data_IF_128818329463
#
_entry.id   IF_128818329463
#
_cell.length_a   1.000
_cell.length_b   1.000
_cell.length_c   1.000
_cell.angle_alpha   90.00
_cell.angle_beta   90.00
_cell.angle_gamma   90.00
#
_symmetry.space_group_name_H-M   'P 1'
#
loop_
_entity.id
_entity.type
_entity.pdbx_description
1 polymer ?
#
# COMPACT_ATOMS: atom_id res chain seq x y z
N UNK A 1 37.20 25.84 -29.80
CA UNK A 1 35.94 27.22 -29.19
C UNK A 1 34.59 26.75 -29.31
N UNK A 2 34.01 27.14 -28.20
CA UNK A 2 32.33 26.68 -28.35
C UNK A 2 31.46 26.46 -29.19
N UNK A 3 30.51 25.55 -29.16
CA UNK A 3 29.26 25.16 -29.70
C UNK A 3 27.81 26.66 -29.80
N UNK A 4 26.90 26.45 -30.66
CA UNK A 4 26.16 26.66 -29.61
C UNK A 4 24.91 25.33 -30.08
N UNK A 5 24.18 24.49 -29.72
CA UNK A 5 22.94 24.10 -28.90
C UNK A 5 21.73 24.07 -29.90
N UNK A 6 21.39 23.03 -30.02
CA UNK A 6 20.10 22.23 -30.57
C UNK A 6 19.60 21.68 -29.90
N UNK A 7 18.62 21.68 -29.02
CA UNK A 7 17.59 21.13 -27.76
C UNK A 7 16.67 20.48 -28.03
N UNK A 8 16.39 19.29 -28.15
CA UNK A 8 15.75 18.36 -28.19
C UNK A 8 15.29 17.14 -27.06
N UNK A 9 14.49 17.66 -25.99
CA UNK A 9 13.59 17.66 -24.71
C UNK A 9 13.44 16.17 -25.39
N UNK A 10 13.56 14.70 -25.52
CA UNK A 10 12.85 13.87 -25.34
C UNK A 10 12.47 13.33 -24.12
N UNK A 11 11.11 13.18 -24.69
CA UNK A 11 10.02 13.04 -23.49
C UNK A 11 10.45 11.37 -22.36
N UNK A 12 10.69 11.23 -21.40
CA UNK A 12 11.28 9.85 -21.04
C UNK A 12 10.36 8.70 -20.79
N UNK A 13 10.33 8.25 -21.33
CA UNK A 13 9.66 6.73 -21.18
C UNK A 13 8.78 6.52 -19.72
N UNK A 14 7.49 5.87 -19.82
CA UNK A 14 6.99 5.97 -18.77
C UNK A 14 7.17 3.85 -18.26
N UNK A 15 8.05 3.81 -18.70
CA UNK A 15 8.43 1.57 -19.03
C UNK A 15 9.16 1.48 -17.89
N UNK A 16 9.67 1.70 -16.64
CA UNK A 16 10.74 1.79 -15.75
C UNK A 16 10.22 1.39 -14.02
N UNK A 17 8.92 1.30 -14.23
CA UNK A 17 8.22 0.38 -13.07
C UNK A 17 7.84 -1.16 -13.00
N UNK A 18 8.90 -1.89 -13.10
CA UNK A 18 8.38 -3.18 -13.16
C UNK A 18 9.74 -3.72 -11.99
N UNK A 19 10.07 -4.16 -11.50
CA UNK A 19 11.05 -4.97 -9.85
C UNK A 19 11.13 -4.32 -8.83
N UNK A 20 9.91 -5.11 -8.22
CA UNK A 20 10.18 -5.20 -6.42
C UNK A 20 10.54 -6.56 -6.47
N UNK A 21 11.56 -7.53 -5.81
CA UNK A 21 12.30 -8.42 -5.67
C UNK A 21 11.84 -9.21 -4.73
N UNK A 22 11.31 -10.41 -5.44
CA UNK A 22 10.61 -11.06 -4.53
C UNK A 22 11.73 -11.43 -3.72
N UNK A 23 11.76 -11.56 -2.16
CA UNK A 23 12.55 -12.36 -0.97
C UNK A 23 12.47 -13.65 -0.99
N UNK A 24 12.93 -14.77 -1.48
CA UNK A 24 12.23 -15.92 -1.14
C UNK A 24 13.39 -16.73 -0.32
N UNK A 25 13.06 -16.70 1.34
CA UNK A 25 14.52 -17.06 1.90
C UNK A 25 14.14 -18.60 1.72
N UNK A 26 14.53 -19.59 1.42
CA UNK A 26 15.09 -20.88 1.59
C UNK A 26 16.15 -21.31 2.27
N UNK A 27 15.59 -21.96 3.60
CA UNK A 27 17.37 -22.35 4.49
C UNK A 27 18.03 -23.30 4.00
N UNK A 28 19.26 -22.98 3.46
CA UNK A 28 20.11 -23.87 3.16
C UNK A 28 20.49 -25.23 4.40
N UNK A 29 20.89 -26.80 4.00
CA UNK A 29 21.08 -27.22 4.94
C UNK A 29 22.53 -27.88 4.45
N UNK A 30 23.20 -27.46 5.48
CA UNK A 30 25.10 -28.41 5.43
C UNK A 30 24.89 -29.00 7.11
N UNK A 31 24.77 -30.03 7.60
CA UNK A 31 25.76 -31.15 7.49
C UNK A 31 26.53 -31.09 8.58
N UNK A 32 27.24 -32.44 9.15
CA UNK A 32 27.89 -33.29 9.21
C UNK A 32 28.38 -32.58 11.06
N UNK A 33 28.07 -33.70 11.96
CA UNK A 33 28.99 -34.03 12.60
C UNK A 33 28.65 -35.54 13.96
N UNK A 34 29.44 -36.70 13.35
CA UNK A 34 29.75 -37.66 13.69
C UNK A 34 30.09 -37.69 15.03
N UNK A 35 29.71 -38.56 16.06
CA UNK A 35 30.12 -39.48 16.97
C UNK A 35 29.47 -40.17 18.27
N UNK A 36 29.23 -41.85 17.82
CA UNK A 36 29.98 -42.50 18.31
C UNK A 36 29.22 -42.96 20.05
N UNK A 37 28.80 -43.82 20.77
CA UNK A 37 29.07 -44.88 21.17
C UNK A 37 27.78 -45.62 21.69
N UNK A 38 27.36 -46.71 21.15
CA UNK A 38 27.14 -47.99 21.86
C UNK A 38 26.61 -48.54 23.34
N UNK A 39 25.65 -49.79 22.66
CA UNK A 39 25.09 -50.84 24.12
C UNK A 39 23.57 -50.42 24.05
N UNK A 40 22.68 -51.49 24.23
CA UNK A 40 23.16 -52.97 24.14
C UNK A 40 21.89 -53.54 23.24
N UNK A 41 22.10 -55.02 23.09
CA UNK A 41 21.09 -55.86 22.70
C UNK A 41 19.89 -56.66 24.29
N UNK A 42 18.69 -56.71 23.19
CA UNK A 42 18.06 -58.54 23.21
C UNK A 42 16.25 -58.12 23.82
N UNK A 43 15.62 -58.56 22.81
CA UNK A 43 14.18 -59.26 23.18
C UNK A 43 14.21 -60.03 23.96
N UNK A 44 13.41 -59.95 24.70
CA UNK A 44 12.39 -61.27 25.19
C UNK A 44 11.04 -60.87 25.53
N UNK A 45 9.92 -62.03 25.07
CA UNK A 45 8.94 -61.98 25.53
C UNK A 45 8.45 -62.29 26.82
N UNK A 46 7.27 -61.64 27.19
CA UNK A 46 6.83 -62.43 28.42
C UNK A 46 5.26 -61.71 28.28
N UNK A 47 4.23 -63.00 28.06
CA UNK A 47 2.98 -62.80 28.20
C UNK A 47 2.19 -62.87 29.70
N UNK A 48 1.56 -62.01 30.05
CA UNK A 48 0.98 -62.59 31.24
C UNK A 48 -0.66 -61.62 30.95
N UNK A 49 -1.53 -62.87 31.13
CA UNK A 49 -3.16 -62.34 30.43
C UNK A 49 -3.05 -62.39 32.07
N UNK A 50 -3.71 -61.18 32.43
CA UNK A 50 -4.91 -61.00 34.08
C UNK A 50 -5.74 -60.02 33.37
N UNK A 51 -7.47 -60.42 33.84
CA UNK A 51 -8.47 -59.82 33.22
C UNK A 51 -9.24 -58.93 34.09
N UNK A 52 -9.64 -57.94 34.07
CA UNK A 52 -10.63 -56.87 34.90
C UNK A 52 -10.46 -55.35 34.57
N UNK A 53 -11.41 -54.74 34.54
CA UNK A 53 -12.82 -54.78 34.88
C UNK A 53 -13.15 -53.22 35.43
N UNK A 54 -12.66 -52.01 34.28
CA UNK A 54 -12.81 -50.66 35.16
C UNK A 54 -13.74 -49.56 34.12
N UNK A 55 -15.09 -49.63 34.00
CA UNK A 55 -15.48 -48.42 34.37
C UNK A 55 -15.50 -46.97 33.67
N UNK A 56 -16.34 -47.17 32.38
CA UNK A 56 -16.37 -45.53 32.26
C UNK A 56 -16.82 -44.78 32.75
N UNK A 57 -16.00 -43.36 33.34
CA UNK A 57 -16.76 -41.90 33.42
C UNK A 57 -16.73 -41.12 32.13
N UNK A 58 -17.65 -40.87 31.67
CA UNK A 58 -17.48 -39.98 30.39
C UNK A 58 -17.56 -38.51 31.25
N UNK A 59 -16.77 -37.75 31.19
CA UNK A 59 -16.72 -36.51 31.91
C UNK A 59 -18.07 -35.83 31.05
N UNK A 60 -18.87 -35.07 31.47
CA UNK A 60 -19.87 -34.47 30.78
C UNK A 60 -19.34 -33.03 30.44
N UNK A 61 -18.94 -32.22 29.02
CA UNK A 61 -19.07 -31.57 28.30
C UNK A 61 -19.59 -30.25 28.79
N UNK A 62 -18.75 -29.25 29.24
CA UNK A 62 -19.29 -27.69 29.33
C UNK A 62 -20.03 -26.96 28.59
N UNK A 63 -21.48 -26.79 28.61
CA UNK A 63 -22.03 -25.94 27.75
C UNK A 63 -21.76 -24.98 28.01
N UNK A 64 -21.12 -24.61 26.78
CA UNK A 64 -20.48 -22.96 26.61
C UNK A 64 -21.46 -22.31 26.26
N UNK A 65 -22.79 -21.70 26.80
CA UNK A 65 -24.06 -20.68 26.63
C UNK A 65 -23.25 -19.72 25.81
N UNK A 66 -23.71 -19.14 24.22
CA UNK A 66 -23.08 -18.34 24.02
C UNK A 66 -23.88 -17.21 24.54
N UNK A 67 -23.52 -16.18 25.38
CA UNK A 67 -24.43 -14.92 25.68
C UNK A 67 -23.56 -13.87 24.72
N UNK A 68 -24.77 -13.82 24.02
CA UNK A 68 -24.20 -12.55 22.73
C UNK A 68 -24.74 -11.58 23.31
N UNK A 69 -24.44 -10.65 24.40
CA UNK A 69 -24.68 -9.14 24.27
C UNK A 69 -24.63 -8.48 23.28
N UNK A 70 -26.06 -8.35 23.30
CA UNK A 70 -25.82 -7.03 21.91
C UNK A 70 -25.50 -5.78 22.32
N UNK A 71 -24.69 -5.10 21.65
CA UNK A 71 -23.42 -3.94 21.85
C UNK A 71 -24.34 -2.85 21.10
N UNK A 72 -24.81 -2.22 21.62
CA UNK A 72 -25.49 -0.80 21.44
C UNK A 72 -24.86 0.05 20.08
N UNK A 73 -24.08 -0.51 19.84
CA UNK A 73 -23.33 0.35 18.93
C UNK A 73 -23.56 -0.17 17.15
N UNK A 74 -24.02 -0.20 16.43
CA UNK A 74 -24.15 -1.39 15.38
C UNK A 74 -25.08 0.17 14.32
N UNK A 75 -24.40 1.14 14.62
CA UNK A 75 -24.91 2.55 13.55
C UNK A 75 -25.18 1.43 12.01
N UNK A 76 -26.51 1.53 11.81
CA UNK A 76 -26.49 1.44 10.71
C UNK A 76 -25.68 1.07 9.30
N UNK A 77 -25.01 0.17 9.22
CA UNK A 77 -24.17 -0.30 7.99
C UNK A 77 -25.39 -0.67 6.77
N UNK A 78 -25.26 0.07 5.67
CA UNK A 78 -26.02 -0.78 4.71
C UNK A 78 -25.12 -2.08 4.26
N UNK A 79 -25.44 -3.58 5.03
CA UNK A 79 -25.06 -4.75 4.45
C UNK A 79 -25.40 -4.63 3.63
N UNK A 80 -24.51 -5.20 2.52
CA UNK A 80 -24.94 -6.06 1.01
C UNK A 80 -24.58 -6.89 0.93
N UNK A 81 -24.89 -7.83 0.21
CA UNK A 81 -24.93 -9.10 -0.27
C UNK A 81 -23.46 -9.35 -1.47
N UNK A 82 -22.92 -10.00 -1.38
CA UNK A 82 -21.40 -10.83 -2.70
C UNK A 82 -22.12 -11.86 -3.44
N UNK A 83 -22.66 -12.18 -4.63
CA UNK A 83 -22.60 -13.33 -4.96
C UNK A 83 -21.50 -14.04 -4.78
N UNK A 84 -21.25 -15.67 -4.55
CA UNK A 84 -20.10 -16.80 -4.74
C UNK A 84 -19.56 -16.20 -5.95
N UNK A 85 -19.72 -16.37 -7.18
CA UNK A 85 -19.02 -16.11 -7.73
C UNK A 85 -17.90 -14.66 -7.84
N UNK A 86 -18.89 -13.77 -7.45
CA UNK A 86 -17.98 -12.70 -7.53
C UNK A 86 -16.65 -12.39 -6.20
N UNK A 87 -17.56 -13.25 -5.26
CA UNK A 87 -16.59 -13.52 -4.41
C UNK A 87 -15.44 -13.90 -4.60
N UNK A 88 -15.67 -14.82 -5.49
CA UNK A 88 -13.73 -15.76 -5.71
C UNK A 88 -13.33 -15.07 -6.99
N UNK A 89 -14.30 -14.33 -7.62
CA UNK A 89 -13.46 -13.40 -8.58
C UNK A 89 -12.25 -12.52 -8.07
N UNK A 90 -13.04 -11.74 -6.62
CA UNK A 90 -12.27 -10.65 -6.15
C UNK A 90 -11.13 -11.19 -5.26
N UNK A 91 -11.43 -12.45 -4.47
CA UNK A 91 -10.51 -13.13 -3.71
C UNK A 91 -9.08 -13.93 -4.95
N UNK A 92 -9.51 -14.05 -6.27
CA UNK A 92 -8.37 -14.16 -6.99
C UNK A 92 -7.62 -13.33 -7.41
N UNK A 93 -8.12 -12.20 -7.81
CA UNK A 93 -7.56 -10.96 -7.55
C UNK A 93 -6.78 -10.63 -6.92
N UNK A 94 -7.08 -10.03 -5.53
CA UNK A 94 -6.36 -9.97 -4.12
C UNK A 94 -5.04 -11.20 -3.78
N UNK A 95 -5.24 -12.10 -4.48
CA UNK A 95 -4.34 -12.68 -3.78
C UNK A 95 -3.27 -13.56 -5.14
N UNK A 96 -3.49 -13.61 -6.16
CA UNK A 96 -2.82 -13.55 -7.69
C UNK A 96 -2.13 -12.57 -8.80
N UNK A 97 -3.36 -11.69 -8.03
CA UNK A 97 -2.96 -10.55 -8.99
C UNK A 97 -3.66 -10.40 -10.00
N UNK A 98 -3.31 -9.30 -10.96
CA UNK A 98 -3.81 -9.62 -12.88
C UNK A 98 -2.40 -9.53 -13.30
N UNK A 99 -2.17 -10.17 -14.56
CA UNK A 99 -1.39 -10.47 -15.46
C UNK A 99 -1.32 -9.21 -16.15
N UNK A 100 0.47 -8.70 -16.38
CA UNK A 100 0.73 -7.23 -16.25
C UNK A 100 0.29 -6.78 -17.66
N UNK A 101 0.42 -7.44 -18.82
CA UNK A 101 -0.35 -6.85 -19.72
C UNK A 101 -2.30 -6.59 -19.75
N UNK A 102 -2.82 -7.18 -18.76
CA UNK A 102 -4.43 -6.81 -18.61
C UNK A 102 -4.17 -5.65 -17.62
N UNK A 103 -3.51 -5.55 -16.66
CA UNK A 103 -2.77 -4.28 -15.69
C UNK A 103 -2.74 -3.09 -16.87
N UNK A 104 -2.20 -3.46 -17.95
CA UNK A 104 -1.49 -2.40 -18.52
C UNK A 104 -2.62 -1.76 -19.45
N UNK A 105 -3.56 -3.05 -20.04
CA UNK A 105 -4.79 -2.58 -21.01
C UNK A 105 -5.65 -1.80 -20.00
N UNK A 106 -5.86 -2.51 -18.91
CA UNK A 106 -6.88 -1.10 -17.92
C UNK A 106 -6.58 -0.08 -17.68
N UNK A 107 -5.27 0.46 -17.93
CA UNK A 107 -4.46 1.65 -17.46
C UNK A 107 -4.97 2.53 -18.31
N UNK A 108 -4.66 1.82 -19.63
CA UNK A 108 -5.00 2.68 -21.36
C UNK A 108 -6.30 2.65 -21.49
N UNK A 109 -7.48 2.30 -21.23
CA UNK A 109 -8.63 2.15 -21.02
C UNK A 109 -9.34 3.20 -20.76
N UNK A 110 -9.04 3.85 -19.66
CA UNK A 110 -9.46 4.95 -18.81
C UNK A 110 -8.22 6.08 -18.98
N UNK A 111 -8.72 6.74 -19.56
CA UNK A 111 -7.82 8.38 -20.15
C UNK A 111 -9.02 9.56 -19.43
N UNK A 112 -8.64 9.98 -18.42
CA UNK A 112 -9.81 11.30 -17.72
C UNK A 112 -9.39 12.44 -18.65
N UNK A 113 -9.91 13.21 -19.00
CA UNK A 113 -9.77 14.93 -19.51
C UNK A 113 -10.64 15.65 -18.90
N UNK A 114 -10.43 16.57 -17.88
CA UNK A 114 -10.50 17.51 -17.06
C UNK A 114 -10.99 19.29 -17.34
N UNK A 115 -11.74 19.57 -17.05
CA UNK A 115 -12.14 21.19 -17.55
C UNK A 115 -10.99 22.26 -16.55
N UNK A 116 -10.13 22.88 -17.65
CA UNK A 116 -9.10 23.50 -17.10
C UNK A 116 -8.37 23.21 -16.78
N UNK A 117 -7.25 23.73 -16.17
CA UNK A 117 -5.68 23.08 -15.56
C UNK A 117 -5.73 21.86 -15.25
N UNK A 118 -6.56 21.44 -14.27
CA UNK A 118 -6.44 20.32 -13.47
C UNK A 118 -6.03 18.58 -14.50
N UNK A 119 -5.18 18.46 -13.79
CA UNK A 119 -4.36 17.02 -14.25
C UNK A 119 -4.54 15.92 -12.94
N UNK A 120 -5.16 14.56 -13.31
CA UNK A 120 -5.02 13.93 -12.21
C UNK A 120 -3.17 12.98 -12.01
N UNK A 121 -2.74 13.45 -11.52
CA UNK A 121 -1.17 13.27 -11.51
C UNK A 121 -0.80 12.46 -10.05
N UNK A 122 0.54 12.12 -10.03
CA UNK A 122 0.96 11.91 -8.93
C UNK A 122 2.32 12.86 -8.48
N UNK A 123 1.64 13.76 -6.96
CA UNK A 123 2.72 14.90 -6.71
C UNK A 123 3.99 15.17 -7.14
N UNK A 124 4.76 15.94 -7.75
CA UNK A 124 6.41 15.74 -8.17
C UNK A 124 6.73 16.14 -6.29
N UNK A 125 7.92 16.25 -6.63
CA UNK A 125 8.72 16.80 -5.58
C UNK A 125 9.09 17.90 -6.18
N UNK A 126 9.51 19.03 -5.05
CA UNK A 126 9.42 19.95 -5.41
C UNK A 126 11.04 20.54 -5.94
N UNK A 127 11.00 21.25 -6.67
CA UNK A 127 12.87 21.04 -7.23
C UNK A 127 13.51 22.02 -6.10
N UNK A 128 13.31 22.71 -5.02
CA UNK A 128 14.14 23.09 -4.49
C UNK A 128 14.50 21.86 -3.08
N UNK A 129 13.07 21.03 -2.98
CA UNK A 129 13.64 20.43 -1.70
C UNK A 129 14.61 18.93 -2.23
N UNK A 130 14.35 19.09 -3.49
CA UNK A 130 15.27 18.10 -4.42
C UNK A 130 16.68 18.46 -4.22
N UNK A 131 17.34 19.73 -4.76
CA UNK A 131 18.06 20.40 -4.54
C UNK A 131 18.79 20.36 -3.41
N UNK A 132 18.04 20.08 -2.30
CA UNK A 132 18.28 20.57 -0.57
C UNK A 132 18.64 18.86 -0.09
N UNK A 133 18.01 17.60 -0.48
CA UNK A 133 18.21 16.45 -0.42
C UNK A 133 19.47 15.72 -1.28
N UNK A 134 19.52 16.56 -2.08
CA UNK A 134 20.86 15.63 -2.79
C UNK A 134 22.58 16.29 -2.39
N UNK A 135 22.01 17.90 -1.69
CA UNK A 135 23.29 18.04 -0.70
C UNK A 135 23.20 17.73 0.73
N UNK A 136 22.60 16.50 1.01
CA UNK A 136 22.31 16.52 2.06
C UNK A 136 23.55 15.42 2.55
N UNK A 137 24.41 15.74 3.50
CA UNK A 137 25.93 14.78 3.45
C UNK A 137 24.88 13.13 3.49
N UNK A 138 23.97 13.17 4.15
CA UNK A 138 23.53 11.72 4.63
C UNK A 138 23.15 10.58 3.13
N UNK A 139 23.17 10.91 1.92
CA UNK A 139 22.69 10.44 0.60
C UNK A 139 23.47 10.53 -0.79
N UNK A 140 24.67 10.47 -0.91
CA UNK A 140 24.68 10.06 -2.52
C UNK A 140 23.90 9.13 -3.38
N UNK A 141 23.29 9.78 -4.41
CA UNK A 141 22.21 9.21 -4.72
C UNK A 141 20.24 9.11 -4.45
N UNK A 142 19.87 9.74 -4.87
CA UNK A 142 18.45 9.36 -5.52
C UNK A 142 17.49 8.36 -5.78
N UNK A 143 18.22 7.47 -4.71
CA UNK A 143 17.14 6.03 -4.83
C UNK A 143 16.97 5.60 -3.57
N UNK A 144 16.03 6.74 -2.94
CA UNK A 144 15.89 6.61 -1.36
C UNK A 144 13.98 5.21 -1.70
N UNK A 145 14.81 3.99 -1.28
CA UNK A 145 13.87 3.27 -1.54
C UNK A 145 12.25 3.28 -0.83
N UNK A 146 12.06 4.07 0.18
CA UNK A 146 11.16 4.39 0.77
C UNK A 146 9.89 5.65 -0.51
N UNK A 147 10.72 6.29 -1.10
CA UNK A 147 9.85 7.66 -1.59
C UNK A 147 9.73 6.96 -2.75
N UNK A 148 10.62 5.54 -3.31
CA UNK A 148 10.13 5.14 -4.78
C UNK A 148 9.06 3.98 -4.75
N UNK A 149 9.21 3.26 -3.33
CA UNK A 149 7.63 2.50 -3.25
C UNK A 149 6.26 3.54 -2.78
N UNK A 150 6.44 4.48 -2.01
CA UNK A 150 5.32 5.72 -1.94
C UNK A 150 5.20 5.85 -2.95
N UNK A 151 5.70 6.59 -3.70
CA UNK A 151 5.49 7.09 -5.27
C UNK A 151 4.53 5.80 -6.02
N UNK A 152 5.30 4.83 -6.01
CA UNK A 152 4.38 3.45 -6.54
C UNK A 152 2.93 2.97 -6.33
N UNK A 153 3.04 2.88 -5.20
CA UNK A 153 1.58 3.39 -4.25
C UNK A 153 0.76 4.37 -4.77
N UNK A 154 0.98 5.71 -4.88
CA UNK A 154 0.29 6.57 -6.05
C UNK A 154 -0.27 6.42 -6.81
N UNK A 155 0.89 5.66 -7.68
CA UNK A 155 0.49 5.65 -9.08
C UNK A 155 -0.41 4.42 -9.23
N UNK A 156 -0.30 3.38 -8.57
CA UNK A 156 -1.42 2.11 -8.41
C UNK A 156 -2.50 3.22 -7.75
N UNK A 157 -3.18 3.83 -7.30
CA UNK A 157 -3.99 4.95 -6.66
C UNK A 157 -4.78 5.50 -7.85
N UNK A 158 -3.69 5.95 -8.54
CA UNK A 158 -4.11 6.70 -9.86
C UNK A 158 -4.88 6.04 -10.97
N UNK A 159 -4.33 4.86 -11.04
CA UNK A 159 -4.86 3.71 -11.94
C UNK A 159 -5.95 3.29 -11.41
N UNK A 160 -6.39 2.80 -10.68
CA UNK A 160 -7.49 2.34 -10.24
C UNK A 160 -8.59 3.83 -9.91
N UNK A 161 -8.09 4.87 -9.83
CA UNK A 161 -9.11 6.01 -9.94
C UNK A 161 -10.60 6.14 -11.06
N UNK A 162 -9.04 5.70 -12.00
CA UNK A 162 -9.61 6.66 -13.61
C UNK A 162 -11.18 5.80 -14.09
N UNK A 163 -11.21 4.26 -13.48
CA UNK A 163 -12.33 3.63 -14.15
C UNK A 163 -13.33 3.98 -13.19
N UNK A 164 -13.03 4.02 -12.35
CA UNK A 164 -13.95 4.74 -10.89
C UNK A 164 -14.52 6.23 -11.59
N UNK A 165 -13.96 7.26 -11.78
CA UNK A 165 -14.55 8.23 -12.34
C UNK A 165 -15.50 8.40 -13.67
N UNK A 166 -14.71 7.86 -14.37
CA UNK A 166 -15.72 7.20 -15.76
C UNK A 166 -16.51 6.50 -15.20
N UNK A 167 -17.08 5.44 -14.53
CA UNK A 167 -18.63 5.16 -14.34
C UNK A 167 -18.80 6.14 -13.20
N UNK A 168 -18.58 6.96 -12.51
CA UNK A 168 -18.93 8.13 -11.42
C UNK A 168 -19.71 9.47 -12.66
N UNK A 169 -19.10 9.34 -13.72
CA UNK A 169 -19.35 10.88 -14.79
C UNK A 169 -20.11 9.91 -15.55
N UNK A 170 -20.40 9.09 -15.83
CA UNK A 170 -21.71 8.32 -16.41
C UNK A 170 -23.14 8.21 -15.63
N UNK A 171 -22.99 8.35 -14.18
CA UNK A 171 -24.62 7.87 -13.36
C UNK A 171 -24.98 9.28 -13.14
N UNK A 172 -26.49 9.46 -13.08
CA UNK A 172 -27.19 10.49 -12.50
C UNK A 172 -27.05 10.62 -11.20
N UNK A 173 -26.96 12.08 -10.64
CA UNK A 173 -27.17 12.11 -9.09
C UNK A 173 -28.31 11.12 -8.33
N UNK A 174 -29.39 10.94 -8.98
CA UNK A 174 -30.24 9.84 -8.33
C UNK A 174 -30.41 8.33 -8.26
N UNK A 175 -29.33 8.13 -9.34
CA UNK A 175 -28.69 6.73 -9.16
C UNK A 175 -28.60 6.54 -7.72
N UNK A 176 -28.86 4.79 -7.37
CA UNK A 176 -28.60 4.54 -6.16
C UNK A 176 -26.65 4.04 -6.12
N UNK A 177 -26.19 3.86 -7.08
CA UNK A 177 -24.99 3.45 -7.38
C UNK A 177 -24.02 4.72 -7.16
N UNK A 178 -24.67 5.95 -7.40
CA UNK A 178 -24.01 6.92 -7.73
C UNK A 178 -23.19 7.51 -6.26
N UNK A 179 -24.13 7.70 -4.53
CA UNK A 179 -23.41 7.77 -3.30
C UNK A 179 -22.28 6.35 -2.99
N UNK A 180 -22.63 4.85 -3.83
CA UNK A 180 -21.54 4.54 -3.47
C UNK A 180 -20.15 4.37 -4.07
N UNK A 181 -20.31 5.13 -5.11
CA UNK A 181 -19.03 5.61 -6.27
C UNK A 181 -18.39 6.52 -5.37
N UNK A 182 -19.10 7.64 -5.05
CA UNK A 182 -19.02 8.92 -4.48
C UNK A 182 -17.84 8.86 -3.46
N UNK A 183 -18.66 7.58 -2.29
CA UNK A 183 -17.86 7.42 -1.39
C UNK A 183 -16.63 6.74 -1.47
N UNK A 184 -16.78 5.90 -2.70
CA UNK A 184 -15.78 5.00 -2.98
C UNK A 184 -14.16 5.94 -3.20
N UNK A 185 -14.46 7.12 -4.31
CA UNK A 185 -13.55 8.33 -4.50
C UNK A 185 -12.85 9.23 -3.18
N UNK A 186 -14.32 9.54 -2.26
CA UNK A 186 -13.60 10.12 -1.47
C UNK A 186 -12.30 9.40 -0.37
N UNK A 187 -12.37 7.98 -0.39
CA UNK A 187 -12.00 7.17 0.44
C UNK A 187 -10.64 7.09 -0.23
N UNK A 188 -10.80 6.61 -1.71
CA UNK A 188 -9.12 7.31 -2.21
C UNK A 188 -8.40 8.21 -2.22
N UNK A 189 -9.53 9.33 -2.36
CA UNK A 189 -8.91 10.60 -2.00
C UNK A 189 -8.25 11.12 -0.48
N UNK A 190 -8.80 10.37 0.35
CA UNK A 190 -8.07 10.05 1.66
C UNK A 190 -7.27 9.16 1.87
N UNK A 191 -6.89 8.36 1.42
CA UNK A 191 -5.99 7.48 1.21
C UNK A 191 -4.77 8.24 0.38
N UNK A 192 -5.31 8.50 -0.62
CA UNK A 192 -4.09 9.49 -1.38
C UNK A 192 -3.57 10.32 -0.52
N UNK A 193 -3.94 11.24 -0.13
CA UNK A 193 -3.66 12.08 0.97
C UNK A 193 -2.70 12.13 2.12
N UNK A 194 -3.05 10.73 2.33
CA UNK A 194 -2.34 9.95 3.51
C UNK A 194 -0.68 9.43 3.44
N UNK A 195 -0.72 9.09 2.01
CA UNK A 195 0.11 8.77 1.46
C UNK A 195 1.44 9.36 1.01
N UNK A 196 0.48 10.68 0.49
CA UNK A 196 1.45 12.27 0.41
C UNK A 196 2.08 12.60 1.69
N UNK A 197 1.55 12.50 2.98
CA UNK A 197 1.99 12.78 4.05
C UNK A 197 2.72 12.21 4.05
N UNK A 198 2.86 11.08 4.21
CA UNK A 198 4.26 9.96 4.17
C UNK A 198 5.27 10.59 3.27
N UNK A 199 4.94 10.77 2.02
CA UNK A 199 6.01 11.19 1.26
C UNK A 199 6.69 12.37 1.60
N UNK A 200 6.08 13.71 2.56
CA UNK A 200 6.26 14.77 2.68
C UNK A 200 7.14 14.35 4.11
N UNK A 201 7.02 13.72 4.60
CA UNK A 201 7.66 13.13 6.26
C UNK A 201 9.08 12.57 5.85
N UNK A 202 9.03 11.63 4.63
CA UNK A 202 10.24 11.03 3.90
C UNK A 202 11.41 12.34 3.69
N UNK A 203 10.67 12.85 2.81
CA UNK A 203 11.76 14.30 2.42
C UNK A 203 11.82 15.00 3.75
N UNK A 204 11.53 15.84 4.91
CA UNK A 204 11.70 16.41 5.43
C UNK A 204 12.83 16.21 6.16
N UNK A 205 12.80 14.41 6.44
CA UNK A 205 13.82 13.47 7.40
C UNK A 205 15.07 13.66 6.47
N UNK A 206 15.39 14.13 5.54
CA UNK A 206 16.48 14.26 4.58
C UNK A 206 16.63 16.05 4.69
N UNK A 207 15.57 16.55 4.43
CA UNK A 207 15.74 17.89 4.01
C UNK A 207 16.27 18.59 5.19
N UNK A 208 15.34 18.90 6.11
CA UNK A 208 14.78 19.59 7.14
C UNK A 208 14.26 19.20 8.58
N UNK A 209 15.06 18.36 9.36
CA UNK A 209 14.28 17.18 10.23
C UNK A 209 13.62 18.25 11.32
N UNK A 210 14.05 20.15 11.65
CA UNK A 210 13.43 20.52 12.39
C UNK A 210 11.87 20.89 11.82
N UNK A 211 11.88 21.11 10.84
CA UNK A 211 10.18 21.40 10.03
C UNK A 211 9.45 20.37 9.71
N UNK A 212 9.45 19.24 10.41
CA UNK A 212 8.46 18.10 10.63
C UNK A 212 7.48 18.58 11.53
N UNK A 213 7.59 19.42 12.69
CA UNK A 213 6.13 19.65 13.15
C UNK A 213 5.34 20.61 12.29
N UNK A 214 5.69 21.32 11.30
CA UNK A 214 5.30 22.20 10.31
C UNK A 214 3.87 21.33 9.39
N UNK A 215 4.67 20.02 9.39
CA UNK A 215 4.06 18.81 8.26
C UNK A 215 2.35 19.01 8.95
N UNK A 216 2.36 19.19 10.03
CA UNK A 216 1.07 18.74 10.88
C UNK A 216 -0.09 20.06 10.53
N UNK A 217 0.75 20.77 10.07
CA UNK A 217 -0.39 22.37 9.92
C UNK A 217 -0.97 22.04 8.33
N UNK A 218 -2.46 21.80 8.23
CA UNK A 218 -3.14 21.58 6.96
C UNK A 218 -2.78 23.27 6.16
N UNK A 219 -2.69 24.41 7.07
CA UNK A 219 -2.91 25.55 6.52
C UNK A 219 -0.96 26.07 5.97
N UNK A 220 -0.37 25.35 6.31
CA UNK A 220 1.13 25.01 5.60
C UNK A 220 0.77 24.80 4.12
N UNK A 221 -0.30 24.26 3.41
CA UNK A 221 -0.34 23.39 2.66
C UNK A 221 -1.27 24.26 1.28
N UNK A 222 -1.32 24.29 0.54
CA UNK A 222 -2.74 24.90 -0.89
C UNK A 222 -3.19 24.05 -1.54
N UNK A 223 -4.72 23.66 -1.76
CA UNK A 223 -5.57 22.60 -2.68
C UNK A 223 -5.09 23.01 -4.09
N UNK A 224 -4.76 24.22 -4.26
CA UNK A 224 -4.47 24.70 -5.62
C UNK A 224 -2.99 24.33 -6.50
N UNK A 225 -1.98 23.99 -5.75
CA UNK A 225 -0.93 23.24 -5.16
C UNK A 225 -0.48 21.83 -5.58
N UNK A 226 -1.58 21.42 -6.08
CA UNK A 226 -1.92 19.38 -6.23
C UNK A 226 -0.95 18.73 -6.92
N UNK A 227 -0.11 19.24 -7.98
CA UNK A 227 0.77 19.03 -8.75
C UNK A 227 2.47 18.92 -8.18
N UNK A 228 2.10 19.60 -7.03
CA UNK A 228 3.54 19.09 -5.90
C UNK A 228 3.47 18.69 -4.72
N UNK A 229 4.60 18.00 -4.24
CA UNK A 229 4.12 17.56 -2.89
C UNK A 229 4.30 18.38 -1.88
N UNK A 230 4.82 19.54 -1.56
CA UNK A 230 4.65 20.68 -0.70
C UNK A 230 4.26 22.03 -1.44
N UNK A 231 4.30 22.60 -2.70
CA UNK A 231 3.85 23.90 -2.97
C UNK A 231 4.87 24.69 -2.87
N UNK A 232 4.53 26.07 -3.48
CA UNK A 232 5.16 27.22 -2.95
C UNK A 232 5.10 27.62 -1.59
N UNK A 233 3.85 27.67 -1.11
CA UNK A 233 2.93 28.21 0.10
C UNK A 233 3.81 27.50 1.14
N UNK A 234 4.13 26.28 1.23
CA UNK A 234 4.43 24.95 2.44
C UNK A 234 6.44 25.38 2.35
N UNK A 235 7.02 25.52 1.18
CA UNK A 235 8.16 26.45 1.12
C UNK A 235 8.63 27.64 1.38
N UNK A 236 7.33 28.52 1.14
CA UNK A 236 7.91 30.23 2.00
C UNK A 236 7.51 30.22 3.31
N UNK A 237 7.01 29.00 3.91
CA UNK A 237 6.54 29.33 5.10
C UNK A 237 7.82 28.61 6.44
N UNK A 238 8.24 27.51 5.64
CA UNK A 238 9.57 26.65 5.77
C UNK A 238 10.73 27.83 5.84
N UNK A 239 10.91 28.81 5.10
CA UNK A 239 11.83 29.69 4.70
C UNK A 239 11.39 30.38 5.54
N UNK A 240 10.56 31.07 6.06
CA UNK A 240 10.53 32.10 7.40
C UNK A 240 10.44 31.68 8.91
N UNK A 241 10.74 30.06 8.80
CA UNK A 241 11.02 29.46 10.08
C UNK A 241 12.22 29.32 10.35
N UNK A 242 13.14 29.31 9.42
CA UNK A 242 14.54 29.20 9.22
C UNK A 242 15.20 30.46 9.51
N UNK A 243 14.56 31.48 9.10
CA UNK A 243 15.05 32.94 9.68
C UNK A 243 14.79 33.53 11.33
#
# INVERSE_FOLDING_TARGET
GNSPFDSRVSISDPNSLSILPSVRNSPQSQRDRNQRTRGDRSVSRSRSRSRSGRSRTRSPSIVRSRSHSPNPAATYGNSFHISRVKSRQVHKWLLQGLPANEAKALRLNFKPEFDGTFELLCPKLDESMERKWLRSKNFPKLKDYQETMLKSIQYQMLDSIRPMLHAWNQLRTDDPLFSSLESSLRLLGFAFANVSKLRRENVIRHVATSMKPLLKDPRAFSSREFERLFGSKFIDVMVKEVD
#
